data_IF_539627970220
#
_entry.id   IF_539627970220
#
_cell.length_a   1.000
_cell.length_b   1.000
_cell.length_c   1.000
_cell.angle_alpha   90.00
_cell.angle_beta   90.00
_cell.angle_gamma   90.00
#
_symmetry.space_group_name_H-M   'P 1'
#
loop_
_entity.id
_entity.type
_entity.pdbx_description
1 polymer ?
#
# COMPACT_ATOMS: atom_id res chain seq x y z
N UNK A 1 3.70 -12.65 -46.15
CA UNK A 1 3.57 -13.77 -44.49
C UNK A 1 5.07 -13.94 -43.64
N UNK A 2 5.44 -12.53 -42.80
CA UNK A 2 6.44 -12.88 -42.06
C UNK A 2 5.81 -13.30 -40.71
N UNK A 3 5.99 -14.34 -40.40
CA UNK A 3 6.65 -14.86 -39.48
C UNK A 3 7.74 -14.04 -38.30
N UNK A 4 6.81 -13.47 -37.07
CA UNK A 4 7.95 -12.85 -36.24
C UNK A 4 7.34 -13.91 -34.55
N UNK A 5 8.05 -14.99 -34.47
CA UNK A 5 7.37 -15.62 -33.04
C UNK A 5 8.22 -14.52 -31.98
N UNK A 6 7.43 -14.39 -31.33
CA UNK A 6 7.34 -13.74 -29.95
C UNK A 6 8.13 -14.23 -28.74
N UNK A 7 9.45 -14.01 -29.01
CA UNK A 7 10.23 -14.74 -28.08
C UNK A 7 9.72 -14.27 -26.37
N UNK A 8 9.25 -15.12 -26.07
CA UNK A 8 8.15 -15.02 -24.33
C UNK A 8 9.55 -15.63 -23.44
N UNK A 9 10.30 -14.42 -23.16
CA UNK A 9 11.34 -15.00 -22.48
C UNK A 9 10.90 -14.54 -20.99
N UNK A 10 10.69 -15.88 -20.35
CA UNK A 10 10.07 -16.36 -19.29
C UNK A 10 11.05 -15.60 -17.81
N UNK A 11 11.01 -14.30 -17.46
CA UNK A 11 11.21 -13.23 -16.14
C UNK A 11 11.01 -14.14 -15.15
N UNK A 12 11.54 -15.73 -14.88
CA UNK A 12 11.53 -15.92 -13.50
C UNK A 12 11.84 -14.62 -12.53
N UNK A 13 10.87 -14.38 -12.18
CA UNK A 13 10.54 -13.54 -10.38
C UNK A 13 11.39 -14.01 -9.56
N UNK A 14 12.20 -13.35 -9.41
CA UNK A 14 13.36 -13.14 -8.09
C UNK A 14 11.93 -13.24 -7.35
N UNK A 15 11.80 -13.56 -5.76
CA UNK A 15 11.42 -13.48 -4.64
C UNK A 15 12.33 -12.41 -4.03
N UNK A 16 11.57 -11.32 -3.73
CA UNK A 16 12.18 -10.16 -2.61
C UNK A 16 12.43 -11.01 -1.15
N UNK A 17 13.97 -10.07 -0.68
CA UNK A 17 14.25 -10.88 -0.08
C UNK A 17 13.23 -10.18 1.06
N UNK A 18 13.09 -10.73 2.48
CA UNK A 18 12.25 -10.59 3.49
C UNK A 18 13.29 -9.15 4.27
N UNK A 19 11.79 -8.23 4.82
CA UNK A 19 11.90 -7.19 5.22
C UNK A 19 12.44 -7.54 6.76
N UNK A 20 13.46 -6.75 7.60
CA UNK A 20 13.77 -7.43 8.70
C UNK A 20 13.30 -6.71 9.93
N UNK A 21 11.74 -6.37 9.84
CA UNK A 21 11.06 -5.60 10.89
C UNK A 21 11.53 -5.57 12.31
N UNK A 22 11.84 -6.94 12.60
CA UNK A 22 12.18 -7.18 13.92
C UNK A 22 13.70 -6.42 14.76
N UNK A 23 14.47 -6.48 13.64
CA UNK A 23 15.51 -5.53 13.42
C UNK A 23 15.86 -3.61 13.96
N UNK A 24 14.52 -3.81 13.36
CA UNK A 24 14.16 -1.98 13.28
C UNK A 24 12.85 -1.33 13.39
N UNK A 25 12.44 -1.40 14.59
CA UNK A 25 11.00 -1.12 15.53
C UNK A 25 10.78 0.09 15.32
N UNK A 26 11.67 1.15 15.23
CA UNK A 26 11.24 2.27 14.25
C UNK A 26 10.77 2.75 13.29
N UNK A 27 10.59 1.57 12.34
CA UNK A 27 9.92 1.34 11.26
C UNK A 27 8.64 1.56 11.36
N UNK A 28 8.13 0.71 12.65
CA UNK A 28 6.55 0.89 12.95
C UNK A 28 6.18 1.37 13.41
N UNK A 29 7.22 2.28 14.47
CA UNK A 29 6.75 3.57 14.79
C UNK A 29 6.72 4.45 13.85
N UNK A 30 7.24 4.72 12.79
CA UNK A 30 7.20 5.71 11.61
C UNK A 30 5.56 5.64 11.00
N UNK A 31 5.58 3.94 10.59
CA UNK A 31 4.35 4.05 9.81
C UNK A 31 3.09 4.18 10.86
N UNK A 32 3.27 4.00 11.98
CA UNK A 32 2.07 3.96 13.09
C UNK A 32 1.47 5.81 12.78
N UNK A 33 2.88 6.75 13.19
CA UNK A 33 2.59 8.09 13.00
C UNK A 33 2.47 8.72 11.70
N UNK A 34 2.56 7.96 10.47
CA UNK A 34 1.98 8.45 9.12
C UNK A 34 0.63 8.22 9.41
N UNK A 35 -0.06 6.98 9.63
CA UNK A 35 -1.41 6.95 9.39
C UNK A 35 -2.34 7.49 10.62
N UNK A 36 -1.69 7.77 11.79
CA UNK A 36 -2.41 9.07 12.75
C UNK A 36 -2.42 10.57 11.92
N UNK A 37 -1.44 10.87 11.90
CA UNK A 37 -1.45 12.23 11.14
C UNK A 37 -1.82 12.11 9.73
N UNK A 38 -2.19 11.42 8.85
CA UNK A 38 -2.83 11.41 7.67
C UNK A 38 -4.25 10.38 7.66
N UNK A 39 -5.28 10.46 8.42
CA UNK A 39 -6.54 9.49 8.95
C UNK A 39 -7.41 9.81 7.80
N UNK A 40 -7.13 10.32 6.97
CA UNK A 40 -7.76 10.13 5.51
C UNK A 40 -6.97 9.21 4.42
N UNK A 41 -5.50 8.85 4.56
CA UNK A 41 -5.09 7.92 3.90
C UNK A 41 -5.54 6.84 4.17
N UNK A 42 -5.05 6.83 6.19
CA UNK A 42 -5.54 5.41 6.87
C UNK A 42 -7.17 5.05 6.24
N UNK A 43 -7.96 5.77 6.53
CA UNK A 43 -9.10 4.97 5.98
C UNK A 43 -9.39 4.82 4.46
N UNK A 44 -8.68 5.32 3.65
CA UNK A 44 -8.31 4.34 1.90
C UNK A 44 -7.47 4.11 2.35
N UNK A 45 -6.30 3.07 2.73
CA UNK A 45 -6.13 2.40 3.04
C UNK A 45 -6.59 0.80 3.34
N UNK A 46 -7.38 0.89 4.53
CA UNK A 46 -7.28 -0.03 5.31
C UNK A 46 -8.84 -0.30 5.15
N UNK A 47 -9.69 0.26 4.19
CA UNK A 47 -11.09 0.68 3.87
C UNK A 47 -11.71 1.66 4.94
N UNK A 48 -12.74 2.61 5.08
CA UNK A 48 -13.43 3.06 6.09
C UNK A 48 -14.25 2.06 6.45
N UNK A 49 -14.57 2.53 7.56
CA UNK A 49 -16.40 1.77 8.03
C UNK A 49 -17.63 2.76 7.69
N UNK A 50 -18.12 1.88 7.31
CA UNK A 50 -19.55 2.79 6.62
C UNK A 50 -20.40 3.27 7.94
N UNK A 51 -20.88 2.72 9.06
CA UNK A 51 -20.75 3.03 10.71
C UNK A 51 -20.61 3.96 10.46
N UNK A 52 -19.15 4.38 10.93
CA UNK A 52 -18.20 4.72 11.70
C UNK A 52 -18.42 6.45 10.66
N UNK A 53 -18.67 6.41 9.01
CA UNK A 53 -18.46 7.57 8.35
C UNK A 53 -19.95 8.50 8.17
N UNK A 54 -20.93 7.16 8.32
CA UNK A 54 -22.43 7.89 8.24
C UNK A 54 -22.81 8.14 9.70
N UNK A 55 -22.12 7.76 10.88
CA UNK A 55 -22.31 8.54 12.58
C UNK A 55 -21.39 9.72 12.11
N UNK A 56 -20.73 9.90 11.78
CA UNK A 56 -19.28 11.06 11.96
C UNK A 56 -20.31 12.21 10.41
N UNK A 57 -21.04 11.65 10.10
CA UNK A 57 -22.16 12.47 8.97
C UNK A 57 -21.12 12.79 7.62
N UNK A 58 -20.09 11.97 7.66
CA UNK A 58 -19.28 11.73 6.27
C UNK A 58 -19.11 10.89 5.15
N UNK A 59 -19.18 11.36 4.09
CA UNK A 59 -18.65 10.00 2.91
C UNK A 59 -17.96 9.26 3.04
N UNK A 60 -18.18 7.70 3.39
CA UNK A 60 -17.38 6.45 3.33
C UNK A 60 -16.09 6.61 2.16
N UNK A 61 -14.88 7.04 2.72
CA UNK A 61 -14.12 6.80 2.41
C UNK A 61 -12.91 5.29 1.50
N UNK A 62 -13.11 5.03 0.33
CA UNK A 62 -12.64 3.89 -0.43
C UNK A 62 -11.48 4.05 -0.79
N UNK A 63 -10.18 3.32 -1.19
CA UNK A 63 -9.75 3.27 -2.35
C UNK A 63 -9.81 3.12 -3.37
N UNK A 64 -9.41 4.29 -4.08
CA UNK A 64 -9.66 4.48 -5.42
C UNK A 64 -8.55 3.79 -6.35
N UNK A 65 -7.26 4.05 -5.62
CA UNK A 65 -5.96 3.71 -6.21
C UNK A 65 -5.65 2.24 -5.91
N UNK A 66 -4.65 1.76 -6.57
CA UNK A 66 -3.97 0.78 -6.76
C UNK A 66 -3.31 0.59 -5.26
N UNK A 67 -3.26 -0.64 -4.73
CA UNK A 67 -2.80 -0.96 -3.31
C UNK A 67 -1.41 -0.59 -3.29
N UNK A 68 -0.84 -0.89 -4.28
CA UNK A 68 0.80 -0.76 -4.54
C UNK A 68 1.14 0.53 -4.74
N UNK A 69 0.22 1.30 -4.85
CA UNK A 69 0.95 3.11 -4.89
C UNK A 69 0.69 3.59 -3.68
N UNK A 70 -0.14 2.76 -2.48
CA UNK A 70 -0.27 3.39 -1.44
C UNK A 70 0.70 2.65 -0.22
N UNK A 71 1.11 1.56 -0.48
CA UNK A 71 2.08 0.73 -0.07
C UNK A 71 3.43 1.80 -0.66
N UNK A 72 3.62 1.78 -1.88
CA UNK A 72 4.70 3.05 -2.15
C UNK A 72 5.30 4.18 -1.39
N UNK A 73 3.78 4.35 -1.23
CA UNK A 73 4.11 6.32 -0.33
C UNK A 73 4.25 5.90 1.34
N UNK A 74 3.63 4.34 1.75
CA UNK A 74 4.21 4.44 2.94
C UNK A 74 5.54 3.38 2.69
N UNK A 75 6.15 2.73 2.45
CA UNK A 75 7.63 2.28 1.90
C UNK A 75 8.60 3.89 2.13
N UNK A 76 7.97 4.63 1.26
CA UNK A 76 9.17 6.06 1.41
C UNK A 76 9.16 6.83 2.46
N UNK A 77 8.59 6.69 3.32
CA UNK A 77 8.17 7.27 4.48
C UNK A 77 8.67 6.23 5.43
N UNK A 78 8.88 5.07 5.67
CA UNK A 78 9.47 4.07 6.61
C UNK A 78 10.75 3.77 6.44
N UNK A 79 11.36 3.73 5.32
CA UNK A 79 12.61 3.17 4.88
C UNK A 79 13.54 4.58 4.63
#
# INVERSE_FOLDING_TARGET
>A
KTDKAKDAAEQTKERATEIPWAKHLEWMFRLIDYIEQHPDFRRSLFSDSTKVANSEGRKKKVGKDQKQVAYGVLAEYIF
#
